data_IF_334216448145
#
_entry.id   IF_334216448145
#
_cell.length_a   1.000
_cell.length_b   1.000
_cell.length_c   1.000
_cell.angle_alpha   90.00
_cell.angle_beta   90.00
_cell.angle_gamma   90.00
#
_symmetry.space_group_name_H-M   'P 1'
#
loop_
_entity.id
_entity.type
_entity.pdbx_description
1 polymer ?
#
# COMPACT_ATOMS: atom_id res chain seq x y z
N UNK A 1 -35.69 -79.89 51.98
CA UNK A 1 -35.03 -78.86 50.78
C UNK A 1 -35.71 -77.85 50.66
N UNK A 2 -35.03 -76.50 51.32
CA UNK A 2 -35.37 -75.95 51.53
C UNK A 2 -34.84 -74.54 50.28
N UNK A 3 -35.94 -74.16 49.06
CA UNK A 3 -35.11 -73.17 47.58
C UNK A 3 -35.55 -71.92 48.36
N UNK A 4 -34.14 -71.01 48.19
CA UNK A 4 -34.25 -69.58 49.02
C UNK A 4 -33.87 -68.81 47.51
N UNK A 5 -35.08 -67.99 47.27
CA UNK A 5 -34.93 -67.35 46.08
C UNK A 5 -34.39 -65.99 46.13
N UNK A 6 -33.84 -65.53 45.99
CA UNK A 6 -32.81 -64.45 46.00
C UNK A 6 -33.10 -63.11 44.88
N UNK A 7 -33.71 -61.80 45.24
CA UNK A 7 -34.49 -61.32 44.25
C UNK A 7 -33.50 -60.03 44.16
N UNK A 8 -32.76 -59.99 43.22
CA UNK A 8 -31.72 -58.76 42.79
C UNK A 8 -32.13 -57.77 42.45
N UNK A 9 -31.97 -56.62 43.00
CA UNK A 9 -32.87 -55.28 42.54
C UNK A 9 -31.99 -54.77 41.98
N UNK A 10 -32.02 -54.86 40.86
CA UNK A 10 -31.02 -53.51 40.13
C UNK A 10 -31.42 -52.07 39.99
N UNK A 11 -30.61 -51.76 40.65
CA UNK A 11 -30.90 -50.00 40.87
C UNK A 11 -30.11 -49.56 39.46
N UNK A 12 -30.91 -49.04 38.49
CA UNK A 12 -30.73 -48.05 37.36
C UNK A 12 -30.28 -46.77 37.96
N UNK A 13 -28.85 -46.55 38.07
CA UNK A 13 -28.72 -45.09 38.04
C UNK A 13 -28.64 -44.52 37.41
N UNK A 14 -30.00 -43.28 36.66
CA UNK A 14 -29.73 -42.44 35.81
C UNK A 14 -28.49 -41.39 36.13
N UNK A 15 -27.63 -41.37 34.86
CA UNK A 15 -26.65 -40.53 35.26
C UNK A 15 -27.07 -39.24 34.55
N UNK A 16 -27.94 -37.92 35.43
CA UNK A 16 -28.66 -36.79 35.08
C UNK A 16 -26.95 -35.99 34.27
N UNK A 17 -26.69 -36.06 33.22
CA UNK A 17 -26.26 -34.87 32.42
C UNK A 17 -26.52 -33.78 32.34
N UNK A 18 -25.84 -33.14 33.45
CA UNK A 18 -25.86 -31.88 33.59
C UNK A 18 -25.58 -31.33 32.54
N UNK A 19 -26.61 -30.83 31.66
CA UNK A 19 -26.12 -29.48 30.30
C UNK A 19 -25.90 -28.14 30.76
N UNK A 20 -24.46 -27.91 30.99
CA UNK A 20 -24.16 -26.48 31.33
C UNK A 20 -24.09 -26.08 30.04
N UNK A 21 -25.45 -25.60 29.43
CA UNK A 21 -25.08 -24.52 28.04
C UNK A 21 -24.40 -23.35 28.87
N UNK A 22 -22.98 -23.63 28.73
CA UNK A 22 -22.31 -22.51 28.79
C UNK A 22 -22.59 -21.50 27.11
N UNK A 23 -23.16 -20.76 27.38
CA UNK A 23 -22.85 -19.75 25.84
C UNK A 23 -21.57 -19.86 25.45
N UNK A 24 -21.24 -19.57 23.87
CA UNK A 24 -20.04 -20.17 23.82
C UNK A 24 -20.02 -17.82 23.71
N UNK A 25 -19.34 -16.89 24.17
CA UNK A 25 -19.10 -15.89 24.39
C UNK A 25 -18.87 -15.82 22.68
N UNK A 26 -19.74 -15.26 22.22
CA UNK A 26 -19.75 -14.80 20.42
C UNK A 26 -19.44 -13.42 20.37
N UNK A 27 -18.05 -13.25 20.12
CA UNK A 27 -17.12 -11.55 19.63
C UNK A 27 -17.92 -11.22 18.86
N UNK A 28 -18.66 -11.31 17.72
CA UNK A 28 -19.72 -10.40 17.26
C UNK A 28 -20.51 -9.61 17.84
N UNK A 29 -21.18 -10.46 18.11
CA UNK A 29 -22.61 -10.42 19.35
C UNK A 29 -22.13 -9.05 20.76
N UNK A 30 -20.91 -9.06 21.34
CA UNK A 30 -20.36 -8.38 22.11
C UNK A 30 -20.02 -7.15 20.99
N UNK A 31 -19.49 -7.10 19.99
CA UNK A 31 -18.71 -5.85 19.40
C UNK A 31 -20.39 -5.36 18.86
N UNK A 32 -21.18 -5.55 18.57
CA UNK A 32 -22.93 -5.35 17.86
C UNK A 32 -23.58 -4.38 19.07
N UNK A 33 -23.14 -4.60 20.51
CA UNK A 33 -23.73 -3.90 21.61
C UNK A 33 -22.93 -2.30 21.33
N UNK A 34 -21.94 -2.51 20.76
CA UNK A 34 -21.47 -0.64 19.94
C UNK A 34 -22.27 0.06 19.20
N UNK A 35 -22.93 1.07 19.24
CA UNK A 35 -23.23 1.61 17.99
C UNK A 35 -22.80 2.09 16.86
N UNK A 36 -21.49 2.54 16.77
CA UNK A 36 -20.59 2.69 15.60
C UNK A 36 -20.28 1.52 14.51
N UNK A 37 -20.17 0.27 15.71
CA UNK A 37 -19.19 -1.03 15.04
C UNK A 37 -21.09 -1.55 14.71
N UNK A 38 -22.15 -1.32 15.15
CA UNK A 38 -23.57 -1.90 14.78
C UNK A 38 -23.82 -1.52 13.39
N UNK A 39 -23.59 0.06 13.29
CA UNK A 39 -23.88 0.92 12.31
C UNK A 39 -23.12 0.42 10.98
N UNK A 40 -21.70 0.42 11.33
CA UNK A 40 -20.83 -0.26 10.41
C UNK A 40 -21.32 -0.94 9.58
N UNK A 41 -21.63 -2.50 10.62
CA UNK A 41 -21.75 -3.76 9.99
C UNK A 41 -23.17 -3.38 9.45
N UNK A 42 -23.98 -3.30 9.53
CA UNK A 42 -25.62 -2.28 8.62
C UNK A 42 -25.09 -1.79 7.34
N UNK A 43 -23.96 -0.95 7.04
CA UNK A 43 -23.68 -0.14 6.02
C UNK A 43 -23.25 -1.14 4.85
N UNK A 44 -21.86 -2.03 5.70
CA UNK A 44 -20.70 -2.27 4.87
C UNK A 44 -20.74 -3.84 4.79
N UNK A 45 -21.73 -4.53 5.61
CA UNK A 45 -22.10 -6.03 5.67
C UNK A 45 -22.01 -6.93 4.35
N UNK A 46 -23.14 -6.37 3.85
CA UNK A 46 -23.41 -6.51 2.35
C UNK A 46 -22.63 -6.54 1.24
N UNK A 47 -21.96 -5.36 1.64
CA UNK A 47 -20.72 -5.17 0.52
C UNK A 47 -19.57 -5.55 0.48
N UNK A 48 -18.84 -6.05 2.00
CA UNK A 48 -18.27 -6.55 1.91
C UNK A 48 -18.38 -8.38 1.52
N UNK A 49 -19.68 -8.63 1.46
CA UNK A 49 -19.89 -9.66 1.23
C UNK A 49 -20.07 -10.39 -0.03
N UNK A 50 -20.45 -9.58 -0.97
CA UNK A 50 -20.35 -9.19 -2.34
C UNK A 50 -18.83 -9.18 -3.09
N UNK A 51 -17.96 -8.36 -2.41
CA UNK A 51 -16.82 -8.03 -2.82
C UNK A 51 -15.96 -9.81 -2.68
N UNK A 52 -16.27 -10.44 -1.07
CA UNK A 52 -15.50 -11.43 -1.25
C UNK A 52 -16.10 -12.98 -2.22
N UNK A 53 -17.25 -12.55 -2.55
CA UNK A 53 -18.05 -13.73 -4.08
C UNK A 53 -17.52 -13.44 -5.28
N UNK A 54 -17.45 -11.97 -5.33
CA UNK A 54 -16.94 -11.22 -6.88
C UNK A 54 -15.23 -11.69 -6.60
N UNK A 55 -14.83 -11.93 -5.62
CA UNK A 55 -13.15 -12.51 -5.87
C UNK A 55 -13.09 -14.52 -5.67
N UNK A 56 -14.35 -15.00 -5.31
CA UNK A 56 -14.20 -15.84 -4.85
C UNK A 56 -13.25 -16.64 -3.94
N UNK A 57 -13.83 -15.49 -2.85
CA UNK A 57 -13.37 -15.70 -1.22
C UNK A 57 -14.75 -15.84 -0.46
N UNK A 58 -14.39 -17.08 0.42
CA UNK A 58 -15.20 -17.38 1.88
C UNK A 58 -15.55 -16.54 2.59
N UNK A 59 -17.18 -15.95 2.89
CA UNK A 59 -17.07 -15.43 3.75
C UNK A 59 -17.94 -15.80 5.06
N UNK A 60 -17.76 -15.64 6.27
CA UNK A 60 -16.68 -14.50 6.66
C UNK A 60 -15.14 -14.65 6.47
N UNK A 61 -14.40 -13.62 6.69
CA UNK A 61 -12.86 -13.76 6.72
C UNK A 61 -12.34 -14.71 7.80
N UNK A 62 -12.15 -16.21 7.79
CA UNK A 62 -11.44 -16.62 8.81
C UNK A 62 -10.03 -16.21 9.35
N UNK A 63 -9.45 -16.03 8.41
CA UNK A 63 -7.97 -15.24 8.84
C UNK A 63 -7.08 -14.40 7.68
N UNK A 64 -7.15 -13.41 8.22
CA UNK A 64 -6.87 -11.93 7.71
C UNK A 64 -5.25 -11.83 7.79
N UNK A 65 -4.53 -11.28 7.31
CA UNK A 65 -3.45 -10.98 7.28
C UNK A 65 -3.37 -9.60 6.85
N UNK A 66 -2.84 -8.49 7.25
CA UNK A 66 -2.51 -6.72 7.10
C UNK A 66 -0.93 -6.24 6.64
N UNK A 67 -0.67 -5.60 5.66
CA UNK A 67 0.41 -4.85 5.48
C UNK A 67 0.33 -3.73 4.96
N UNK A 68 0.98 -3.00 5.73
CA UNK A 68 1.18 -1.31 5.50
C UNK A 68 2.70 -0.85 4.90
N UNK A 69 2.47 -0.12 3.95
CA UNK A 69 3.23 0.27 3.49
C UNK A 69 3.90 2.33 3.46
N UNK A 70 4.88 1.98 4.35
CA UNK A 70 4.68 3.92 4.96
C UNK A 70 5.16 4.48 3.83
N UNK A 71 5.55 4.45 3.11
CA UNK A 71 6.43 5.40 1.84
C UNK A 71 5.06 5.43 0.42
N UNK A 72 4.68 4.04 0.85
CA UNK A 72 3.85 4.37 -0.33
C UNK A 72 2.50 4.71 -0.03
N UNK A 73 2.05 5.31 1.45
CA UNK A 73 0.78 5.82 1.79
C UNK A 73 -0.09 4.34 1.57
N UNK A 74 -0.01 2.73 1.93
CA UNK A 74 -0.92 1.96 0.98
C UNK A 74 -1.09 0.97 2.39
N UNK A 75 -2.31 0.48 2.63
CA UNK A 75 -2.81 -0.61 3.57
C UNK A 75 -3.19 -1.41 2.90
N UNK A 76 -3.17 -3.33 2.75
CA UNK A 76 -3.54 -4.22 2.32
C UNK A 76 -4.30 -5.11 3.34
N UNK A 77 -5.57 -5.86 3.01
CA UNK A 77 -5.85 -6.94 3.95
C UNK A 77 -5.77 -8.07 2.86
N UNK A 78 -5.50 -8.79 3.05
CA UNK A 78 -5.19 -10.26 2.69
C UNK A 78 -5.96 -11.41 3.22
N UNK A 79 -6.37 -12.33 3.04
CA UNK A 79 -7.16 -13.24 3.09
C UNK A 79 -7.17 -14.39 3.05
N UNK A 80 -7.64 -15.57 3.90
CA UNK A 80 -7.55 -17.45 4.02
C UNK A 80 -8.26 -17.78 4.86
N UNK A 81 -8.72 -19.11 4.21
CA UNK A 81 -10.17 -20.01 4.53
C UNK A 81 -9.49 -20.68 5.40
N UNK A 82 -8.91 -21.43 4.88
CA UNK A 82 -7.82 -22.92 5.91
C UNK A 82 -6.36 -21.61 6.18
N UNK A 83 -5.85 -22.65 7.22
CA UNK A 83 -4.60 -22.81 7.47
C UNK A 83 -3.08 -22.97 6.54
N UNK A 84 -3.58 -23.83 6.14
CA UNK A 84 -2.51 -24.42 5.04
C UNK A 84 -3.26 -23.66 3.27
N UNK A 85 -4.29 -23.12 3.45
CA UNK A 85 -4.31 -21.91 2.18
C UNK A 85 -3.22 -20.83 1.72
N UNK A 86 -3.15 -20.27 0.55
CA UNK A 86 -3.06 -19.27 -0.04
C UNK A 86 -3.52 -18.01 0.44
N UNK A 87 -2.69 -17.22 1.08
CA UNK A 87 -3.38 -15.57 1.20
C UNK A 87 -3.50 -15.17 -0.16
N UNK A 88 -4.84 -14.33 -0.54
CA UNK A 88 -5.29 -13.92 -1.62
C UNK A 88 -5.79 -12.34 -0.95
N UNK A 89 -5.33 -11.49 -2.04
CA UNK A 89 -5.47 -9.81 -1.55
C UNK A 89 -7.11 -10.09 -1.60
N UNK A 90 -7.54 -9.12 -0.78
CA UNK A 90 -8.90 -8.92 -0.64
C UNK A 90 -9.07 -7.72 -1.23
N UNK A 91 -8.06 -6.66 -0.67
CA UNK A 91 -8.58 -5.23 -0.75
C UNK A 91 -7.02 -4.82 -0.33
N UNK A 92 -7.67 -3.47 -1.21
CA UNK A 92 -5.95 -2.12 -0.95
C UNK A 92 -6.35 -0.77 -0.38
N UNK A 93 -6.41 -0.07 0.79
CA UNK A 93 -6.26 0.73 1.07
C UNK A 93 -5.52 1.86 1.51
N UNK A 94 -6.05 3.01 0.85
CA UNK A 94 -4.84 4.43 1.18
C UNK A 94 -5.11 5.19 2.52
N UNK A 95 -3.31 5.06 3.15
CA UNK A 95 -3.00 5.90 4.17
C UNK A 95 -3.56 6.96 4.19
N UNK A 96 -3.93 7.75 4.83
CA UNK A 96 -4.48 9.43 4.35
C UNK A 96 -3.62 10.27 4.79
N UNK A 97 -2.94 10.01 6.17
CA UNK A 97 -1.96 10.86 6.28
C UNK A 97 -1.08 10.62 6.87
N UNK A 98 0.45 10.65 6.54
CA UNK A 98 2.02 10.21 7.04
C UNK A 98 2.43 10.78 8.41
N UNK A 99 2.94 9.79 9.09
CA UNK A 99 3.71 10.75 10.18
C UNK A 99 4.98 9.94 10.04
N UNK A 100 6.45 11.12 10.22
CA UNK A 100 7.43 10.74 10.18
C UNK A 100 8.26 10.46 8.83
N UNK A 101 9.22 9.81 8.98
CA UNK A 101 10.24 8.99 7.49
C UNK A 101 10.10 7.59 7.76
N UNK A 102 11.35 7.40 7.00
CA UNK A 102 11.91 5.87 6.96
C UNK A 102 12.27 5.69 8.28
N UNK A 103 12.11 4.25 8.90
CA UNK A 103 12.81 4.18 10.16
C UNK A 103 11.75 3.72 11.21
N UNK A 104 12.16 2.51 12.44
CA UNK A 104 11.49 2.24 13.51
C UNK A 104 11.20 3.46 14.32
N UNK A 105 9.75 3.32 14.84
CA UNK A 105 10.03 4.20 16.26
C UNK A 105 10.75 3.34 17.51
N UNK A 106 11.32 4.49 18.04
CA UNK A 106 11.93 3.99 19.21
C UNK A 106 11.98 4.93 20.62
N UNK A 107 10.94 6.10 20.69
CA UNK A 107 10.73 6.58 21.71
C UNK A 107 9.57 6.82 21.42
N UNK A 108 8.27 7.73 23.13
CA UNK A 108 7.10 8.61 23.14
C UNK A 108 7.68 9.70 22.26
N UNK A 109 7.05 10.61 21.30
CA UNK A 109 7.15 11.49 21.06
C UNK A 109 8.03 11.44 19.73
N UNK A 110 8.96 10.31 19.05
CA UNK A 110 9.42 10.35 18.30
C UNK A 110 7.94 10.69 16.70
N UNK A 111 6.87 11.14 16.79
CA UNK A 111 6.39 10.82 16.05
C UNK A 111 6.64 9.75 14.83
N UNK A 112 7.41 8.92 14.69
CA UNK A 112 7.24 7.94 13.71
C UNK A 112 5.80 6.69 14.00
N UNK A 113 5.42 6.00 12.80
CA UNK A 113 5.11 4.59 12.30
C UNK A 113 5.73 3.88 12.41
N UNK A 114 5.64 2.77 13.02
CA UNK A 114 6.72 1.55 13.39
C UNK A 114 6.75 0.82 12.36
N UNK A 115 7.95 -0.02 12.04
CA UNK A 115 7.86 -0.34 11.02
C UNK A 115 8.62 -1.85 11.80
N UNK A 116 8.39 -3.08 10.88
CA UNK A 116 8.35 -4.18 11.76
C UNK A 116 6.79 -5.35 11.95
N UNK A 117 7.00 -5.97 12.67
CA UNK A 117 6.12 -7.06 12.50
C UNK A 117 5.05 -7.06 14.35
N UNK A 118 3.82 -7.04 13.49
CA UNK A 118 3.01 -6.77 14.49
C UNK A 118 1.64 -7.72 14.59
N UNK A 119 0.82 -7.58 15.83
CA UNK A 119 -0.64 -8.03 15.29
C UNK A 119 -1.89 -7.35 16.10
N UNK A 120 -3.07 -7.27 15.68
CA UNK A 120 -3.72 -6.54 16.34
C UNK A 120 -3.85 -7.39 17.78
N UNK A 121 -4.17 -6.53 19.43
CA UNK A 121 -3.90 -6.57 20.34
C UNK A 121 -5.17 -5.71 20.94
N UNK A 122 -5.89 -5.25 20.07
CA UNK A 122 -6.91 -4.43 20.25
C UNK A 122 -8.18 -4.55 19.63
N UNK A 123 -9.30 -4.25 19.94
CA UNK A 123 -10.85 -3.84 19.43
C UNK A 123 -11.64 -2.63 20.01
N UNK A 124 -11.07 -0.93 19.41
CA UNK A 124 -11.76 0.08 20.33
C UNK A 124 -13.05 0.39 19.49
N UNK A 125 -14.18 0.13 19.68
CA UNK A 125 -15.23 0.66 19.10
C UNK A 125 -15.59 2.16 19.60
N UNK A 126 -15.30 2.39 20.19
CA UNK A 126 -14.95 3.95 21.31
C UNK A 126 -14.24 4.85 20.70
N UNK A 127 -13.35 4.46 19.94
CA UNK A 127 -11.97 5.07 19.31
C UNK A 127 -12.59 6.78 19.24
N UNK A 128 -11.83 7.75 20.33
CA UNK A 128 -11.91 9.22 19.59
C UNK A 128 -11.62 9.75 18.56
N UNK A 129 -11.47 8.60 17.27
CA UNK A 129 -10.96 8.42 16.02
C UNK A 129 -11.84 7.74 15.09
N UNK A 130 -13.12 7.90 15.52
CA UNK A 130 -14.44 6.79 15.08
C UNK A 130 -14.10 5.12 15.36
N UNK A 131 -13.52 4.28 14.31
CA UNK A 131 -13.06 2.90 15.39
C UNK A 131 -11.64 2.78 15.11
N UNK A 132 -10.88 1.91 15.81
CA UNK A 132 -9.66 1.81 15.89
C UNK A 132 -9.48 0.18 16.21
N UNK A 133 -7.85 -0.06 15.69
CA UNK A 133 -7.55 -1.53 15.46
C UNK A 133 -5.81 -1.36 16.42
N UNK A 134 -5.81 -1.70 18.07
CA UNK A 134 -4.64 -1.49 18.66
C UNK A 134 -3.50 -2.46 18.16
N UNK A 135 -2.38 -2.38 17.61
CA UNK A 135 -1.02 -3.09 17.54
C UNK A 135 -0.41 -3.26 18.75
N UNK A 136 -0.01 -4.48 19.23
CA UNK A 136 0.97 -4.58 20.12
C UNK A 136 1.76 -3.94 19.92
N UNK A 137 2.27 -2.96 19.65
CA UNK A 137 3.45 -2.37 20.01
C UNK A 137 3.89 -1.52 21.38
N UNK A 138 4.33 -1.46 22.29
CA UNK A 138 6.07 -2.58 21.57
C UNK A 138 5.92 -3.65 21.69
N UNK A 139 6.48 -4.21 20.72
CA UNK A 139 6.15 -5.52 20.69
C UNK A 139 7.92 -6.23 21.56
N UNK A 140 8.18 -7.58 20.88
CA UNK A 140 9.57 -7.82 21.71
C UNK A 140 11.04 -7.29 21.34
N UNK A 141 10.83 -6.98 19.89
CA UNK A 141 11.96 -6.63 19.35
C UNK A 141 11.94 -4.76 19.82
N UNK A 142 11.05 -4.21 19.85
CA UNK A 142 10.91 -2.79 20.31
C UNK A 142 11.18 -2.32 21.61
N UNK A 143 10.85 -3.38 22.48
CA UNK A 143 10.96 -3.45 23.68
C UNK A 143 12.70 -3.74 24.47
N UNK A 144 13.49 -4.19 23.30
CA UNK A 144 14.73 -4.43 24.03
C UNK A 144 15.70 -2.95 22.43
N UNK A 145 15.30 -2.58 21.26
CA UNK A 145 15.90 -2.00 21.06
C UNK A 145 15.12 -0.13 21.14
N UNK A 146 13.90 -0.09 22.07
CA UNK A 146 13.44 1.39 21.48
C UNK A 146 14.03 1.69 23.38
N UNK A 147 13.73 3.03 23.82
CA UNK A 147 13.75 3.73 25.15
C UNK A 147 13.22 2.78 25.96
N UNK A 148 14.07 2.39 26.75
CA UNK A 148 13.59 1.23 27.99
C UNK A 148 12.63 1.95 29.35
N UNK A 149 12.81 3.47 29.11
CA UNK A 149 11.58 4.04 29.76
C UNK A 149 10.40 4.40 29.22
N UNK A 150 10.81 5.21 28.25
CA UNK A 150 9.50 5.84 27.04
C UNK A 150 9.65 5.25 25.69
N UNK A 151 9.27 4.24 25.93
CA UNK A 151 9.31 3.39 24.44
C UNK A 151 8.08 3.74 23.24
N UNK A 152 7.20 4.47 24.31
CA UNK A 152 6.09 4.97 24.01
C UNK A 152 4.73 3.86 23.26
N UNK A 153 3.48 3.96 22.90
CA UNK A 153 2.77 2.95 22.63
C UNK A 153 1.29 3.48 21.58
N UNK A 154 0.03 2.88 22.23
CA UNK A 154 -1.11 3.67 21.39
C UNK A 154 -0.83 3.79 19.79
N UNK A 155 -0.38 2.63 19.36
CA UNK A 155 -0.08 2.84 17.63
C UNK A 155 -1.23 1.89 17.62
N UNK A 156 -2.19 2.43 16.39
CA UNK A 156 -3.78 2.27 16.16
C UNK A 156 -3.80 1.83 14.60
N UNK A 157 -4.88 1.34 13.87
CA UNK A 157 -4.90 1.29 12.55
C UNK A 157 -6.55 2.16 12.76
N UNK A 158 -6.50 2.82 12.59
CA UNK A 158 -8.24 4.04 12.81
C UNK A 158 -8.87 4.80 11.70
N UNK A 159 -9.60 5.47 11.95
CA UNK A 159 -10.48 6.11 11.11
C UNK A 159 -10.07 7.61 11.48
N UNK A 160 -10.78 8.86 10.81
CA UNK A 160 -10.29 9.98 10.64
C UNK A 160 -8.50 9.92 9.96
N UNK A 161 -8.52 11.16 9.12
CA UNK A 161 -7.53 11.16 8.94
C UNK A 161 -6.63 12.55 9.28
N UNK A 162 -6.07 12.00 10.47
CA UNK A 162 -5.70 12.86 11.35
C UNK A 162 -4.11 11.90 12.25
N UNK A 163 -2.82 12.30 12.03
CA UNK A 163 -2.26 11.09 13.00
C UNK A 163 -0.71 11.98 13.45
N UNK A 164 -0.46 11.27 14.36
CA UNK A 164 1.10 11.85 15.20
C UNK A 164 1.74 10.34 15.32
N UNK A 165 1.57 9.48 14.65
CA UNK A 165 2.50 8.04 15.05
C UNK A 165 1.51 6.79 14.71
N UNK A 166 0.04 7.34 14.24
CA UNK A 166 -0.77 5.86 14.01
C UNK A 166 -0.77 5.91 12.21
N UNK A 167 -1.43 4.71 12.11
CA UNK A 167 -1.99 4.37 10.59
C UNK A 167 -3.44 4.78 10.45
N UNK A 168 -3.64 6.13 9.94
CA UNK A 168 -5.11 6.58 9.65
C UNK A 168 -5.43 6.13 8.05
N UNK A 169 -6.44 5.85 8.36
CA UNK A 169 -7.12 5.23 6.98
C UNK A 169 -8.62 6.14 7.03
N UNK A 170 -9.50 6.05 5.60
CA UNK A 170 -10.65 6.73 5.81
C UNK A 170 -11.73 6.03 6.56
N UNK A 171 -12.71 6.65 7.25
CA UNK A 171 -13.52 6.16 8.35
C UNK A 171 -14.36 4.84 7.89
N UNK A 172 -14.48 5.04 5.95
CA UNK A 172 -15.85 4.36 5.58
C UNK A 172 -14.72 3.17 5.21
N UNK A 173 -13.15 3.66 5.02
CA UNK A 173 -12.22 2.21 5.07
C UNK A 173 -11.61 1.44 6.18
N UNK A 174 -11.95 2.04 7.60
CA UNK A 174 -12.10 1.41 8.97
C UNK A 174 -13.18 0.79 9.17
N UNK A 175 -14.37 1.19 9.04
CA UNK A 175 -15.58 -0.03 9.13
C UNK A 175 -15.15 -1.41 8.37
N UNK A 176 -14.69 -1.16 6.92
CA UNK A 176 -14.14 -2.35 6.50
C UNK A 176 -13.22 -3.21 6.88
N UNK A 177 -12.04 -2.54 7.42
CA UNK A 177 -10.92 -3.87 8.45
C UNK A 177 -11.21 -3.65 9.49
N UNK A 178 -12.01 -3.24 10.54
CA UNK A 178 -12.26 -3.37 11.63
C UNK A 178 -13.21 -4.90 11.62
N UNK A 179 -14.49 -4.53 10.53
CA UNK A 179 -15.39 -5.95 10.93
C UNK A 179 -14.73 -7.06 9.81
N UNK A 180 -13.59 -6.66 9.32
CA UNK A 180 -13.16 -8.11 8.98
C UNK A 180 -11.97 -8.65 9.66
N UNK A 181 -11.28 -7.81 10.64
CA UNK A 181 -10.75 -7.95 11.71
C UNK A 181 -11.44 -8.75 12.96
N UNK A 182 -12.61 -8.47 13.15
CA UNK A 182 -13.76 -8.64 14.28
C UNK A 182 -14.15 -10.03 13.42
N UNK A 183 -14.22 -10.41 12.61
CA UNK A 183 -15.03 -11.83 12.28
C UNK A 183 -14.14 -13.02 12.11
N UNK A 184 -12.21 -12.38 11.71
CA UNK A 184 -11.38 -13.25 11.76
C UNK A 184 -11.28 -13.59 13.32
N UNK A 185 -11.03 -12.80 14.09
CA UNK A 185 -11.35 -12.59 15.57
C UNK A 185 -12.20 -13.96 15.95
N UNK A 186 -13.56 -13.33 15.58
CA UNK A 186 -14.55 -14.68 16.24
C UNK A 186 -14.35 -15.82 15.56
N UNK A 187 -13.46 -16.01 14.52
CA UNK A 187 -13.47 -17.66 13.97
C UNK A 187 -12.19 -18.12 14.46
N UNK A 188 -11.50 -17.39 15.99
CA UNK A 188 -10.47 -18.13 16.38
C UNK A 188 -9.10 -17.75 15.70
N UNK A 189 -8.76 -16.41 15.28
CA UNK A 189 -7.71 -15.83 14.83
C UNK A 189 -7.52 -14.59 15.67
N UNK A 190 -7.05 -15.53 16.96
CA UNK A 190 -6.58 -14.19 17.99
C UNK A 190 -5.41 -13.14 17.79
N UNK A 191 -4.49 -13.85 17.15
CA UNK A 191 -3.17 -12.59 16.48
C UNK A 191 -3.30 -12.53 15.13
N UNK A 192 -4.23 -11.70 15.02
CA UNK A 192 -4.23 -10.96 13.27
C UNK A 192 -2.86 -10.33 13.16
N UNK A 193 -2.40 -10.72 12.29
CA UNK A 193 -0.61 -10.49 11.77
C UNK A 193 -1.03 -9.18 11.19
N UNK A 194 -0.09 -8.20 11.15
CA UNK A 194 -0.24 -6.62 11.22
C UNK A 194 1.78 -6.52 10.81
N UNK A 195 2.03 -6.51 9.06
CA UNK A 195 3.38 -5.95 9.31
C UNK A 195 3.49 -4.71 8.47
N UNK A 196 4.14 -4.16 8.86
CA UNK A 196 4.49 -2.56 8.64
C UNK A 196 5.73 -2.57 7.82
N UNK A 197 5.86 -2.18 6.78
CA UNK A 197 6.70 -2.54 5.52
C UNK A 197 7.56 -0.95 5.57
N UNK A 198 8.68 -0.66 5.30
CA UNK A 198 9.25 1.08 5.14
C UNK A 198 8.66 1.39 3.33
N UNK A 199 8.52 -0.01 2.35
CA UNK A 199 8.56 0.42 1.04
C UNK A 199 7.67 -1.30 0.91
N UNK A 200 6.91 -0.60 -0.33
CA UNK A 200 6.66 -1.77 -1.49
C UNK A 200 7.38 -2.10 -2.61
N UNK A 201 8.14 -3.26 -1.94
CA UNK A 201 9.19 -3.55 -2.81
C UNK A 201 9.07 -3.95 -4.41
N UNK A 202 8.03 -4.05 -4.77
CA UNK A 202 7.77 -3.89 -6.14
C UNK A 202 7.52 -2.82 -6.88
N UNK A 203 7.53 -2.07 -6.21
CA UNK A 203 7.41 -0.23 -6.87
C UNK A 203 8.84 0.03 -6.37
N UNK A 204 9.53 0.23 -8.03
CA UNK A 204 10.84 0.42 -8.62
C UNK A 204 10.94 2.28 -7.60
N UNK A 205 10.11 3.21 -7.77
CA UNK A 205 9.97 4.59 -7.31
C UNK A 205 10.59 3.96 -5.57
N UNK A 206 10.13 3.25 -4.89
CA UNK A 206 10.10 3.31 -3.68
C UNK A 206 11.54 2.12 -3.11
N UNK A 207 11.57 1.76 -4.16
CA UNK A 207 13.36 0.81 -3.99
C UNK A 207 14.53 1.96 -4.64
N UNK A 208 13.68 2.62 -5.08
CA UNK A 208 15.10 3.94 -5.56
C UNK A 208 15.18 4.36 -4.42
N UNK A 209 14.07 5.46 -3.74
CA UNK A 209 14.15 6.02 -2.40
C UNK A 209 14.60 5.53 -1.37
N UNK A 210 15.03 3.99 -0.92
CA UNK A 210 14.95 3.22 0.20
C UNK A 210 16.40 3.40 0.07
N UNK A 211 17.32 2.72 -1.20
CA UNK A 211 18.56 2.77 -1.81
C UNK A 211 18.97 4.41 -1.30
N UNK A 212 18.53 5.45 -1.64
CA UNK A 212 19.17 6.60 -1.83
C UNK A 212 19.34 6.79 0.04
N UNK A 213 18.25 6.55 0.86
CA UNK A 213 17.91 6.77 2.47
C UNK A 213 18.71 5.90 3.07
N UNK A 214 19.41 4.47 2.76
CA UNK A 214 20.35 3.26 3.06
C UNK A 214 21.94 4.19 3.41
N UNK A 215 21.80 4.87 2.15
CA UNK A 215 23.03 6.12 1.92
C UNK A 215 23.24 6.92 3.10
N UNK A 216 22.51 7.54 3.80
CA UNK A 216 22.18 8.20 4.55
C UNK A 216 22.29 7.66 5.96
N UNK A 217 21.74 6.58 5.76
CA UNK A 217 21.17 5.91 7.10
C UNK A 217 21.44 4.47 7.42
N UNK A 218 22.78 4.43 7.57
CA UNK A 218 23.35 2.98 7.07
C UNK A 218 22.98 1.64 8.23
N UNK A 219 23.00 2.29 9.35
CA UNK A 219 22.26 1.39 10.58
C UNK A 219 21.19 1.09 10.72
N UNK A 220 19.80 1.72 9.33
CA UNK A 220 18.80 1.38 9.43
C UNK A 220 18.82 -0.03 8.29
N UNK A 221 20.14 -0.38 7.47
CA UNK A 221 20.26 -1.34 6.53
C UNK A 221 19.59 -2.73 7.46
N UNK A 222 20.00 -2.85 8.69
CA UNK A 222 19.95 -4.31 9.08
C UNK A 222 18.00 -4.75 9.25
N UNK A 223 17.44 -3.69 9.67
CA UNK A 223 16.02 -3.79 10.09
C UNK A 223 15.55 -3.81 8.55
N UNK A 224 16.12 -2.81 7.70
CA UNK A 224 15.53 -3.15 6.63
C UNK A 224 15.70 -4.27 5.61
N UNK A 225 16.58 -4.95 5.60
CA UNK A 225 16.54 -6.03 5.56
C UNK A 225 16.03 -7.25 5.65
N UNK A 226 15.69 -7.71 7.07
CA UNK A 226 14.70 -8.68 7.48
C UNK A 226 13.48 -8.47 7.25
N UNK A 227 12.94 -6.67 7.12
CA UNK A 227 11.63 -6.76 6.54
C UNK A 227 11.28 -7.02 4.99
N UNK A 228 13.01 -6.73 4.01
CA UNK A 228 12.45 -7.27 2.91
C UNK A 228 12.32 -8.88 3.01
N UNK A 229 13.04 -9.65 3.67
CA UNK A 229 13.23 -11.22 3.80
C UNK A 229 11.91 -11.50 4.07
N UNK A 230 11.06 -10.78 4.94
CA UNK A 230 10.04 -11.63 5.22
C UNK A 230 8.96 -11.22 4.10
N UNK A 231 8.74 -10.17 3.35
CA UNK A 231 8.15 -9.01 2.55
C UNK A 231 8.30 -10.22 1.10
N UNK A 232 9.49 -10.74 0.93
CA UNK A 232 9.61 -11.75 -0.45
C UNK A 232 9.02 -13.08 0.00
N UNK A 233 9.81 -13.67 0.79
CA UNK A 233 8.67 -15.09 1.73
C UNK A 233 7.82 -14.70 1.22
N UNK A 234 6.72 -14.09 1.97
CA UNK A 234 4.99 -13.95 1.88
C UNK A 234 4.55 -13.86 0.21
N UNK A 235 5.76 -13.14 -0.58
CA UNK A 235 5.20 -12.48 -1.87
C UNK A 235 5.51 -14.29 -2.52
N UNK A 236 6.69 -14.72 -2.40
CA UNK A 236 6.47 -16.39 -3.13
C UNK A 236 5.46 -17.21 -2.86
N UNK A 237 5.19 -17.11 -1.58
CA UNK A 237 4.57 -18.91 -1.20
C UNK A 237 2.88 -18.13 -0.95
N UNK A 238 3.11 -16.78 -0.61
CA UNK A 238 1.52 -16.52 -0.12
C UNK A 238 1.41 -17.02 1.38
N UNK A 239 2.23 -17.10 2.18
CA UNK A 239 2.22 -17.74 3.24
C UNK A 239 3.01 -16.93 4.18
N UNK A 240 2.80 -16.65 5.58
CA UNK A 240 3.48 -16.32 6.50
C UNK A 240 4.56 -17.13 7.28
N UNK A 241 5.62 -16.41 7.12
CA UNK A 241 7.16 -16.77 7.53
C UNK A 241 6.99 -16.69 9.50
N UNK A 242 7.42 -17.80 9.49
CA UNK A 242 7.96 -17.85 10.90
C UNK A 242 8.78 -16.57 11.61
N UNK A 243 8.82 -15.65 12.24
CA UNK A 243 9.43 -14.36 12.90
C UNK A 243 9.77 -14.80 14.34
N UNK A 244 10.69 -14.62 14.79
CA UNK A 244 11.39 -14.73 15.86
C UNK A 244 12.26 -13.51 16.56
N UNK A 245 12.17 -13.02 17.71
CA UNK A 245 13.21 -11.96 17.80
C UNK A 245 13.86 -12.59 18.88
N UNK A 246 15.27 -12.05 18.54
CA UNK A 246 16.54 -12.44 18.96
C UNK A 246 17.42 -12.00 20.30
N UNK A 247 18.17 -11.92 21.00
CA UNK A 247 18.32 -11.52 22.43
C UNK A 247 18.87 -9.78 22.50
N UNK A 248 19.44 -9.45 21.23
CA UNK A 248 19.86 -8.15 20.64
C UNK A 248 18.50 -7.16 20.19
N UNK A 249 17.17 -7.76 20.04
CA UNK A 249 15.74 -7.19 19.32
C UNK A 249 16.00 -7.74 18.41
N UNK A 250 17.14 -8.13 17.36
CA UNK A 250 16.85 -8.29 15.71
C UNK A 250 15.95 -9.13 15.59
N UNK A 251 15.12 -8.82 14.19
CA UNK A 251 14.01 -9.95 13.98
C UNK A 251 15.12 -11.17 12.98
N UNK A 252 14.70 -12.83 13.20
CA UNK A 252 15.17 -13.72 12.57
C UNK A 252 13.72 -14.08 11.72
N UNK A 253 13.76 -13.99 10.60
CA UNK A 253 13.15 -14.78 9.37
C UNK A 253 13.55 -16.14 9.40
N UNK A 254 12.57 -17.18 9.66
CA UNK A 254 12.84 -18.87 9.30
C UNK A 254 12.58 -19.23 7.74
N UNK A 255 13.48 -19.72 7.06
CA UNK A 255 13.25 -20.53 5.62
C UNK A 255 13.38 -19.19 4.29
N UNK A 256 14.60 -18.93 4.66
CA UNK A 256 15.40 -17.88 3.80
C UNK A 256 14.65 -18.07 2.50
N UNK A 257 14.01 -17.12 1.57
CA UNK A 257 14.06 -17.16 0.46
C UNK A 257 14.93 -16.30 -0.38
N UNK A 258 15.44 -17.34 -0.95
CA UNK A 258 16.60 -16.77 -2.28
C UNK A 258 15.92 -15.46 -2.81
N UNK A 259 16.39 -14.53 -3.10
CA UNK A 259 15.91 -13.36 -3.75
C UNK A 259 15.80 -13.81 -5.24
N UNK A 260 14.53 -13.69 -5.45
CA UNK A 260 14.24 -13.62 -6.93
C UNK A 260 15.18 -12.71 -7.55
N UNK A 261 16.23 -13.28 -8.73
CA UNK A 261 17.38 -13.12 -9.35
C UNK A 261 16.88 -11.53 -9.91
N UNK A 262 17.41 -10.57 -9.84
CA UNK A 262 16.75 -9.35 -9.68
C UNK A 262 16.07 -9.28 -11.04
N UNK A 263 15.00 -9.04 -11.59
CA UNK A 263 14.52 -9.27 -12.73
C UNK A 263 15.34 -8.34 -13.54
N UNK A 264 15.62 -8.59 -14.72
CA UNK A 264 16.82 -8.40 -15.22
C UNK A 264 16.60 -6.64 -14.87
N UNK A 265 18.23 -6.10 -14.33
CA UNK A 265 17.69 -4.70 -13.87
C UNK A 265 17.65 -4.19 -15.46
N UNK A 266 16.70 -3.33 -15.71
CA UNK A 266 16.49 -3.43 -17.24
C UNK A 266 17.68 -2.69 -17.52
N UNK A 267 18.37 -3.45 -18.84
CA UNK A 267 19.84 -2.57 -18.63
C UNK A 267 19.54 -1.06 -18.94
N UNK A 268 19.86 0.12 -17.66
CA UNK A 268 19.61 1.13 -18.35
C UNK A 268 19.68 1.90 -19.62
N UNK A 269 18.99 1.90 -20.64
CA UNK A 269 19.40 2.66 -21.43
C UNK A 269 20.09 4.14 -21.14
N UNK A 270 21.06 3.95 -21.48
CA UNK A 270 21.93 5.60 -21.19
C UNK A 270 21.25 6.39 -20.50
N UNK A 271 21.43 7.20 -19.57
CA UNK A 271 19.89 7.97 -19.06
C UNK A 271 20.43 8.92 -20.17
N UNK A 272 19.19 9.76 -20.62
CA UNK A 272 19.76 10.67 -21.35
C UNK A 272 19.92 11.58 -20.42
N UNK A 273 21.03 12.54 -21.05
CA UNK A 273 21.98 13.62 -19.99
C UNK A 273 20.24 14.64 -19.80
N UNK A 274 20.48 14.99 -18.35
CA UNK A 274 18.86 15.88 -18.53
C UNK A 274 19.35 17.18 -19.33
N UNK A 275 18.64 17.72 -20.19
CA UNK A 275 18.82 18.75 -20.97
C UNK A 275 18.82 19.99 -20.22
N UNK A 276 19.01 21.12 -19.73
CA UNK A 276 18.70 22.18 -19.15
C UNK A 276 18.57 23.17 -20.44
N UNK A 277 17.75 23.45 -20.27
CA UNK A 277 17.57 25.28 -20.68
C UNK A 277 17.32 26.59 -19.85
N UNK A 278 18.21 27.22 -20.69
CA UNK A 278 18.19 28.98 -19.47
C UNK A 278 16.71 29.92 -20.20
N UNK A 279 16.41 29.52 -19.24
CA UNK A 279 14.72 30.33 -19.03
C UNK A 279 14.53 32.24 -18.85
N UNK A 280 15.87 32.24 -18.83
CA UNK A 280 16.11 34.07 -19.40
C UNK A 280 15.90 34.06 -20.71
N UNK A 281 16.07 33.18 -21.46
CA UNK A 281 15.89 33.55 -22.91
C UNK A 281 14.69 33.54 -23.71
N UNK A 282 13.32 33.03 -22.92
CA UNK A 282 12.26 32.54 -23.00
C UNK A 282 10.78 34.33 -23.39
N UNK A 283 10.94 34.07 -24.56
CA UNK A 283 9.47 35.10 -24.50
C UNK A 283 8.61 34.36 -23.40
N UNK A 284 7.95 35.83 -22.68
CA UNK A 284 6.63 35.44 -21.85
C UNK A 284 5.84 35.73 -22.73
N UNK A 285 5.51 36.43 -23.86
CA UNK A 285 4.77 36.98 -25.00
C UNK A 285 4.93 37.03 -26.13
N UNK A 286 4.47 36.91 -26.89
CA UNK A 286 4.74 36.60 -28.44
C UNK A 286 3.51 37.08 -29.01
N UNK A 287 3.91 37.59 -30.41
CA UNK A 287 3.04 38.83 -31.65
C UNK A 287 2.26 37.13 -32.01
N UNK A 288 2.67 35.91 -32.46
CA UNK A 288 2.55 34.82 -32.91
C UNK A 288 3.38 33.78 -32.86
N UNK A 289 2.06 32.61 -32.38
CA UNK A 289 2.61 31.50 -31.50
C UNK A 289 3.62 30.08 -32.67
N UNK A 290 4.16 29.62 -32.20
CA UNK A 290 4.96 28.96 -33.34
C UNK A 290 4.14 27.70 -33.42
N UNK A 291 4.14 27.55 -34.91
CA UNK A 291 3.14 26.55 -35.25
C UNK A 291 3.47 25.17 -36.24
N UNK A 292 3.12 23.87 -35.53
CA UNK A 292 3.61 22.76 -36.25
C UNK A 292 3.64 22.60 -37.63
N UNK A 293 4.24 21.37 -38.12
CA UNK A 293 3.94 21.16 -40.02
C UNK A 293 2.66 20.22 -40.23
N UNK A 294 2.07 20.92 -40.66
CA UNK A 294 0.29 20.64 -40.89
C UNK A 294 -0.66 21.12 -39.61
N UNK A 295 -0.23 22.40 -39.30
CA UNK A 295 -0.89 22.63 -38.30
C UNK A 295 -1.28 22.11 -36.93
N UNK A 296 -2.60 22.69 -36.56
CA UNK A 296 -3.31 21.77 -35.62
C UNK A 296 -3.66 20.38 -35.80
N UNK A 297 -4.06 20.29 -37.15
CA UNK A 297 -4.24 18.79 -37.45
C UNK A 297 -2.98 18.25 -37.33
N UNK A 298 -1.96 18.25 -37.65
CA UNK A 298 -0.84 17.32 -38.02
C UNK A 298 -0.18 17.72 -36.53
N UNK A 299 -0.62 18.61 -35.67
CA UNK A 299 -0.24 18.19 -34.07
C UNK A 299 -1.28 16.83 -33.70
N UNK A 300 -2.05 17.25 -33.23
CA UNK A 300 -3.33 16.09 -32.92
C UNK A 300 -3.15 14.75 -33.24
N UNK A 301 -2.67 14.44 -34.70
CA UNK A 301 -2.17 13.42 -35.14
C UNK A 301 -0.66 13.20 -34.52
N UNK A 302 0.13 13.66 -34.40
CA UNK A 302 1.12 13.76 -33.53
C UNK A 302 1.12 13.16 -32.20
N UNK A 303 0.46 14.19 -31.60
CA UNK A 303 -0.09 13.60 -29.77
C UNK A 303 -1.20 12.11 -30.19
N UNK A 304 -1.81 11.85 -31.14
CA UNK A 304 -2.89 10.80 -30.72
C UNK A 304 -1.83 9.24 -31.16
N UNK A 305 -0.48 9.76 -32.30
CA UNK A 305 0.62 8.64 -32.12
C UNK A 305 1.09 8.08 -30.68
N UNK A 306 1.22 9.65 -30.54
CA UNK A 306 2.04 9.07 -29.04
C UNK A 306 1.23 8.72 -28.09
N UNK A 307 -0.03 9.10 -27.88
CA UNK A 307 -0.95 8.67 -26.77
C UNK A 307 -1.15 7.31 -26.65
N UNK A 308 -1.39 6.51 -28.29
CA UNK A 308 -1.11 5.12 -28.87
C UNK A 308 0.17 4.06 -28.35
N UNK A 309 1.64 4.96 -28.92
CA UNK A 309 2.42 4.28 -28.15
C UNK A 309 3.19 4.33 -26.48
N UNK A 310 2.64 5.61 -26.20
CA UNK A 310 2.54 5.36 -24.76
C UNK A 310 1.83 4.48 -23.84
N UNK A 311 0.54 4.05 -24.53
CA UNK A 311 -0.57 3.00 -23.70
C UNK A 311 -0.31 1.92 -23.24
N UNK A 312 0.92 1.35 -24.18
CA UNK A 312 1.89 0.61 -23.60
C UNK A 312 2.68 0.39 -22.15
N UNK A 313 3.28 1.18 -21.73
CA UNK A 313 3.61 1.74 -20.55
C UNK A 313 2.61 1.90 -19.71
N UNK A 314 1.55 2.18 -19.66
CA UNK A 314 0.25 2.23 -18.23
C UNK A 314 0.46 0.93 -17.69
N UNK A 315 0.53 1.07 -16.09
CA UNK A 315 0.36 -0.32 -14.99
C UNK A 315 -0.89 -0.68 -15.43
N UNK A 316 -1.06 -2.21 -15.39
CA UNK A 316 -1.85 -3.03 -15.26
C UNK A 316 -3.05 -2.67 -14.92
N UNK A 317 -3.42 -2.18 -14.21
CA UNK A 317 -4.17 -1.46 -12.79
C UNK A 317 -4.82 -0.25 -13.75
N UNK A 318 -4.30 0.50 -14.82
CA UNK A 318 -4.55 1.69 -15.09
C UNK A 318 -5.03 1.47 -16.56
N UNK A 319 -6.28 1.93 -16.69
CA UNK A 319 -7.04 1.77 -17.74
C UNK A 319 -7.19 3.51 -18.35
N UNK A 320 -6.60 4.40 -17.84
CA UNK A 320 -6.03 5.93 -18.70
C UNK A 320 -5.35 6.81 -17.35
N UNK A 321 -4.37 7.52 -17.99
CA UNK A 321 -3.83 8.14 -17.03
C UNK A 321 -3.52 9.88 -17.84
N UNK A 322 -3.69 10.98 -17.45
CA UNK A 322 -3.61 12.49 -18.20
C UNK A 322 -1.59 12.49 -17.64
N UNK A 323 -0.44 13.06 -18.65
CA UNK A 323 0.78 13.60 -18.79
C UNK A 323 0.63 14.74 -19.30
N UNK A 324 1.04 15.97 -18.11
CA UNK A 324 1.70 17.18 -18.42
C UNK A 324 2.82 17.48 -19.15
N UNK A 325 3.50 17.66 -19.86
CA UNK A 325 4.57 17.80 -20.21
C UNK A 325 4.89 19.35 -20.75
N UNK A 326 5.95 20.25 -20.42
CA UNK A 326 6.49 21.04 -21.13
C UNK A 326 7.39 21.01 -21.81
N UNK A 327 7.27 21.64 -22.95
CA UNK A 327 8.31 21.66 -24.34
C UNK A 327 8.77 23.12 -24.73
N UNK A 328 9.86 23.18 -25.55
CA UNK A 328 10.32 24.67 -25.93
C UNK A 328 11.01 24.50 -27.25
N UNK A 329 10.12 25.59 -27.84
CA UNK A 329 10.72 25.27 -29.68
C UNK A 329 11.18 26.60 -29.61
N UNK A 330 12.74 26.65 -29.86
CA UNK A 330 13.76 27.82 -30.09
C UNK A 330 13.40 28.74 -30.90
N UNK A 331 14.09 30.10 -31.23
CA UNK A 331 13.62 30.97 -32.45
C UNK A 331 13.75 30.32 -33.56
N UNK A 332 14.98 29.47 -33.85
CA UNK A 332 14.73 28.55 -34.65
C UNK A 332 13.89 26.98 -35.67
N UNK A 333 12.69 27.11 -34.35
CA UNK A 333 11.67 26.35 -34.58
C UNK A 333 12.33 25.14 -34.22
N UNK A 334 13.10 25.00 -33.52
CA UNK A 334 13.12 23.31 -33.32
C UNK A 334 12.92 23.24 -31.84
N UNK A 335 12.22 22.15 -31.55
CA UNK A 335 12.04 21.29 -30.30
C UNK A 335 13.98 21.29 -29.29
N UNK A 336 14.11 21.84 -28.55
CA UNK A 336 14.90 21.76 -27.53
C UNK A 336 15.41 21.36 -26.83
N UNK A 337 14.45 21.44 -25.92
CA UNK A 337 13.59 20.73 -24.78
C UNK A 337 12.62 20.37 -24.07
N UNK A 338 12.19 19.27 -23.75
CA UNK A 338 11.25 18.53 -23.23
C UNK A 338 11.62 18.17 -21.53
N UNK A 339 10.40 18.35 -20.34
CA UNK A 339 9.87 17.45 -19.74
C UNK A 339 8.60 17.41 -19.05
N UNK A 340 8.22 16.35 -18.59
CA UNK A 340 6.82 15.61 -18.32
C UNK A 340 7.28 16.58 -16.49
N UNK A 341 6.40 17.07 -16.54
CA UNK A 341 6.15 18.33 -15.32
C UNK A 341 5.09 17.38 -14.10
N UNK A 342 4.00 16.27 -14.94
CA UNK A 342 2.72 15.47 -14.21
C UNK A 342 2.31 14.57 -14.63
N UNK A 343 2.16 13.73 -14.40
CA UNK A 343 1.59 12.41 -14.47
C UNK A 343 2.77 11.27 -14.90
N UNK A 344 2.44 10.29 -15.64
CA UNK A 344 2.84 8.97 -16.21
C UNK A 344 4.23 8.17 -15.22
N UNK A 345 4.62 7.29 -15.53
CA UNK A 345 5.86 7.06 -14.83
C UNK A 345 7.19 6.98 -15.64
N UNK A 346 8.09 6.14 -14.97
CA UNK A 346 9.58 6.76 -15.52
C UNK A 346 10.05 6.67 -17.02
N UNK A 347 9.59 5.37 -17.39
CA UNK A 347 9.39 5.10 -18.79
C UNK A 347 9.13 5.98 -19.62
N UNK A 348 7.52 5.75 -19.45
CA UNK A 348 6.83 6.59 -20.35
C UNK A 348 7.16 7.77 -20.49
N UNK A 349 7.44 9.10 -19.11
CA UNK A 349 8.11 10.26 -19.08
C UNK A 349 9.47 10.22 -20.23
N UNK A 350 10.25 9.12 -19.95
CA UNK A 350 11.51 9.56 -20.88
C UNK A 350 11.43 9.33 -22.58
N UNK A 351 10.43 8.29 -22.96
CA UNK A 351 9.59 8.42 -24.15
C UNK A 351 9.53 9.70 -24.66
N UNK A 352 8.25 9.95 -23.97
CA UNK A 352 7.30 11.46 -24.10
C UNK A 352 8.55 12.38 -24.21
N UNK A 353 9.47 12.59 -23.74
CA UNK A 353 10.02 13.67 -23.71
C UNK A 353 11.18 13.34 -24.87
N UNK A 354 11.67 12.51 -25.18
CA UNK A 354 12.43 12.03 -26.52
C UNK A 354 11.36 11.96 -27.77
N UNK A 355 10.46 11.79 -27.93
CA UNK A 355 9.13 11.94 -28.55
C UNK A 355 9.29 13.42 -29.05
N UNK A 356 8.87 14.21 -27.76
CA UNK A 356 8.88 15.38 -28.01
C UNK A 356 9.80 16.55 -28.89
N UNK A 357 11.20 16.27 -28.12
CA UNK A 357 13.17 17.16 -28.45
C UNK A 357 12.69 15.97 -29.91
N UNK A 358 12.01 15.19 -30.38
CA UNK A 358 12.26 14.74 -32.23
C UNK A 358 11.46 14.78 -32.86
N UNK A 359 10.55 16.26 -32.42
CA UNK A 359 9.77 17.13 -32.77
C UNK A 359 9.88 17.58 -34.38
N UNK A 360 9.18 17.06 -35.82
CA UNK A 360 10.13 17.97 -36.89
C UNK A 360 9.92 19.54 -36.56
N UNK A 361 10.59 20.25 -37.23
CA UNK A 361 11.21 21.83 -36.86
C UNK A 361 9.38 22.54 -37.11
N UNK A 362 9.41 23.35 -36.13
CA UNK A 362 8.54 23.88 -35.87
C UNK A 362 8.31 25.50 -36.98
N UNK A 363 7.46 26.04 -37.47
CA UNK A 363 7.27 27.60 -37.62
C UNK A 363 7.03 28.21 -36.56
N UNK A 364 8.51 29.16 -36.21
CA UNK A 364 9.12 30.02 -34.50
C UNK A 364 8.23 30.91 -34.56
N UNK A 365 7.84 31.00 -32.92
CA UNK A 365 7.33 32.35 -32.45
C UNK A 365 7.70 33.24 -33.03
N UNK A 366 6.56 34.02 -33.13
CA UNK A 366 7.60 36.25 -33.54
C UNK A 366 6.69 36.89 -32.59
N UNK A 367 8.06 37.61 -31.87
CA UNK A 367 7.66 38.94 -31.40
C UNK A 367 8.42 40.42 -31.79
N UNK A 368 7.43 41.06 -32.28
CA UNK A 368 8.08 42.41 -33.40
C UNK A 368 9.00 42.33 -34.40
N UNK A 369 8.09 41.10 -34.56
CA UNK A 369 8.57 40.45 -36.59
C UNK A 369 9.86 39.39 -36.43
N UNK A 370 10.75 39.46 -35.04
CA UNK A 370 11.51 38.36 -34.55
C UNK A 370 10.76 37.27 -33.87
N UNK A 371 11.77 36.11 -34.35
CA UNK A 371 12.34 34.92 -34.06
C UNK A 371 12.37 34.65 -32.78
N UNK A 372 11.53 33.98 -32.33
CA UNK A 372 11.94 33.59 -30.52
C UNK A 372 11.89 32.42 -29.59
N UNK A 373 12.24 32.22 -28.92
CA UNK A 373 12.08 30.86 -28.14
C UNK A 373 10.87 31.38 -27.60
N UNK A 374 9.99 29.93 -27.40
CA UNK A 374 8.68 30.10 -26.48
C UNK A 374 8.61 28.74 -25.60
N UNK A 375 8.37 28.55 -24.22
CA UNK A 375 8.14 27.70 -23.85
C UNK A 375 6.36 27.05 -24.04
N UNK A 376 5.96 25.97 -24.25
CA UNK A 376 4.41 25.26 -24.53
C UNK A 376 4.20 24.15 -23.19
N UNK A 377 3.05 24.17 -22.97
CA UNK A 377 2.57 22.90 -21.85
C UNK A 377 1.44 22.17 -22.61
N UNK A 378 1.57 21.12 -23.34
CA UNK A 378 0.21 20.08 -23.59
C UNK A 378 0.25 19.06 -22.70
N UNK A 379 -1.10 18.66 -22.51
CA UNK A 379 -1.82 17.77 -22.30
C UNK A 379 -2.00 16.52 -22.64
N UNK A 380 -2.05 15.27 -22.50
CA UNK A 380 -1.74 14.38 -23.21
C UNK A 380 -2.56 12.99 -22.53
N UNK A 381 -3.65 12.30 -22.90
CA UNK A 381 -4.40 11.67 -22.31
C UNK A 381 -3.76 10.26 -22.98
N UNK A 382 -3.36 9.28 -22.44
CA UNK A 382 -3.60 7.76 -22.53
C UNK A 382 -3.82 7.08 -21.93
N UNK A 383 -4.47 5.99 -23.23
CA UNK A 383 -5.25 4.83 -22.46
C UNK A 383 -5.55 3.77 -22.82
N UNK A 384 -5.10 2.78 -22.37
CA UNK A 384 -5.61 1.51 -23.28
C UNK A 384 -6.65 1.12 -23.77
N UNK A 385 -6.51 1.00 -25.31
CA UNK A 385 -7.34 0.83 -25.83
C UNK A 385 -8.00 -0.76 -26.13
#
# INVERSE_FOLDING_TARGET
MKYLSFLVILFFCSEAKSQTSASAFNFIDYQRSFPRFSDALKRREDTLMRQFREKNLEWPARNIYIRSFKFDSQLEVWVKSGYSDQYRLFKTYKVCALAGTLGPKRMAGDYQVPEGFYCISEFNPRSTYYLSLGLNYPNSADRILGDSLQPGGDIYIHGKCVTSGCIPITDQQIEDVYILAAQAHAQGQDFIPVHIFPIQYKNAKSVAYLARYLKDFPEYAHLSNELKHAYLYFEKNKQLPLILTDKKGDYIVANYVQEPEPSPVVKKNERRPVKSFNEENLAKVVDKLPVYPGGNVGFQSFIDDVSKEMSQYLEDNQKRTYVMIEFVIDKDGKPAYSKVIRGGNEEMNDRLQERFENMPPWTPATRMEKAVAIKLKQSIEIEKK
#
